data_IF_268461064470
#
_entry.id   IF_268461064470
#
_cell.length_a   1.000
_cell.length_b   1.000
_cell.length_c   1.000
_cell.angle_alpha   90.00
_cell.angle_beta   90.00
_cell.angle_gamma   90.00
#
_symmetry.space_group_name_H-M   'P 1'
#
loop_
_entity.id
_entity.type
_entity.pdbx_description
1 polymer ?
#
# COMPACT_ATOMS: atom_id res chain seq x y z
N UNK A 1 -14.25 -11.55 14.18
CA UNK A 1 -12.65 -11.66 14.69
C UNK A 1 -12.05 -10.28 14.27
N UNK A 2 -11.60 -9.65 15.37
CA UNK A 2 -10.73 -8.51 15.19
C UNK A 2 -9.46 -8.89 14.21
N UNK A 3 -9.18 -8.34 13.36
CA UNK A 3 -7.70 -9.19 12.62
C UNK A 3 -7.03 -8.24 13.65
N UNK A 4 -5.81 -8.66 13.87
CA UNK A 4 -4.54 -8.63 14.53
C UNK A 4 -3.75 -7.56 13.57
N UNK A 5 -3.33 -6.55 13.63
CA UNK A 5 -3.04 -5.53 12.78
C UNK A 5 -1.61 -5.86 11.88
N UNK A 6 -1.16 -7.29 12.47
CA UNK A 6 -0.21 -8.02 11.72
C UNK A 6 -0.37 -8.82 10.31
N UNK A 7 -2.19 -8.98 10.77
CA UNK A 7 -2.78 -9.78 9.80
C UNK A 7 -3.19 -8.65 7.87
N UNK A 8 -2.54 -7.42 8.10
CA UNK A 8 -3.41 -6.73 6.61
C UNK A 8 -2.23 -6.90 5.74
N UNK A 9 -3.04 -7.01 4.50
CA UNK A 9 -2.53 -7.27 3.39
C UNK A 9 -2.10 -6.01 2.34
N UNK A 10 -1.25 -5.92 1.41
CA UNK A 10 -1.29 -5.00 0.33
C UNK A 10 -2.33 -4.49 -0.24
N UNK A 11 -3.28 -3.75 -0.07
CA UNK A 11 -4.20 -3.47 -0.84
C UNK A 11 -5.57 -2.90 0.58
N UNK A 12 -5.27 -3.53 1.57
CA UNK A 12 -6.32 -3.57 2.82
C UNK A 12 -6.51 -2.05 2.60
N UNK A 13 -7.62 -1.64 2.96
CA UNK A 13 -8.71 -0.22 2.95
C UNK A 13 -9.19 -0.47 4.62
N UNK A 14 -7.84 0.46 5.41
CA UNK A 14 -7.96 0.55 6.69
C UNK A 14 -8.74 2.12 7.12
N UNK A 15 -9.87 1.98 8.28
CA UNK A 15 -10.20 3.58 8.73
C UNK A 15 -9.09 3.50 9.84
N UNK A 16 -9.12 5.23 10.45
CA UNK A 16 -8.14 5.27 11.65
C UNK A 16 -8.72 6.81 11.40
N UNK A 17 -9.60 7.26 12.75
CA UNK A 17 -9.90 8.96 13.05
C UNK A 17 -10.51 9.60 12.32
N UNK A 18 -11.50 8.20 11.45
CA UNK A 18 -12.67 9.00 10.34
C UNK A 18 -11.50 8.92 8.90
N UNK A 19 -10.18 8.56 8.84
CA UNK A 19 -9.91 9.26 7.84
C UNK A 19 -9.43 7.81 6.80
N UNK A 20 -9.12 7.53 5.57
CA UNK A 20 -9.45 6.03 4.91
C UNK A 20 -7.54 5.88 4.49
N UNK A 21 -7.08 4.61 4.70
CA UNK A 21 -6.09 4.94 4.09
C UNK A 21 -5.58 2.90 3.55
N UNK A 22 -5.12 2.79 2.57
CA UNK A 22 -4.55 1.77 2.09
C UNK A 22 -3.47 1.46 2.45
N UNK A 23 -2.83 -0.10 2.75
CA UNK A 23 -1.87 -0.62 3.09
C UNK A 23 -0.86 -1.01 1.63
N UNK A 24 0.33 -0.74 1.69
CA UNK A 24 1.33 -0.31 0.41
C UNK A 24 1.75 -1.60 1.00
N UNK A 25 2.71 -1.73 1.90
CA UNK A 25 3.54 -2.94 2.23
C UNK A 25 2.97 -3.04 3.72
N UNK A 26 3.12 -4.63 4.72
CA UNK A 26 3.39 -4.93 5.67
C UNK A 26 3.74 -6.00 5.77
N UNK A 27 4.97 -5.91 6.91
CA UNK A 27 6.45 -7.16 6.99
C UNK A 27 5.75 -7.93 8.44
N UNK A 28 4.41 -7.75 8.96
CA UNK A 28 4.01 -7.99 10.05
C UNK A 28 4.40 -7.07 11.49
N UNK A 29 5.28 -6.75 11.23
CA UNK A 29 5.62 -5.44 12.19
C UNK A 29 5.36 -4.16 12.32
N UNK A 30 5.82 -3.94 10.84
CA UNK A 30 5.61 -2.18 10.24
C UNK A 30 4.85 -2.42 9.45
N UNK A 31 3.81 -1.68 8.35
CA UNK A 31 3.19 -1.31 7.44
C UNK A 31 3.49 -0.09 6.78
N UNK A 32 2.89 0.09 5.77
CA UNK A 32 3.31 1.39 4.50
C UNK A 32 1.89 1.49 4.30
N UNK A 33 1.22 2.87 4.90
CA UNK A 33 -0.35 3.30 4.63
C UNK A 33 0.00 4.69 3.78
N UNK A 34 -1.24 4.65 2.90
CA UNK A 34 -1.08 5.78 1.90
C UNK A 34 -2.76 6.25 2.36
N UNK A 35 -3.07 7.83 2.24
CA UNK A 35 -4.37 7.96 2.25
C UNK A 35 -5.39 8.10 0.97
N UNK A 36 -6.55 6.83 1.02
CA UNK A 36 -7.15 6.51 -0.21
C UNK A 36 -8.04 7.33 -0.12
N UNK A 37 -8.51 7.37 -1.26
CA UNK A 37 -7.98 7.40 -2.71
C UNK A 37 -7.52 8.11 -3.12
N UNK A 38 -6.74 8.97 -2.31
CA UNK A 38 -5.55 10.04 -2.85
C UNK A 38 -3.95 9.09 -2.96
N UNK A 39 -3.27 8.63 -4.21
CA UNK A 39 -2.12 8.27 -4.26
C UNK A 39 -1.26 9.44 -4.45
N UNK A 40 -1.45 10.50 -3.75
CA UNK A 40 -0.10 11.73 -4.09
C UNK A 40 0.33 12.27 -2.61
N UNK A 41 0.75 10.96 -1.73
CA UNK A 41 1.34 11.61 -0.65
C UNK A 41 2.53 10.80 -0.28
N UNK A 42 3.61 11.20 -0.21
CA UNK A 42 4.43 10.13 0.43
C UNK A 42 3.99 9.11 1.41
N UNK A 43 4.42 8.09 1.55
CA UNK A 43 4.33 6.54 2.21
C UNK A 43 3.89 6.48 3.54
N UNK A 44 3.04 6.49 4.75
CA UNK A 44 3.37 7.01 5.94
C UNK A 44 3.83 5.37 6.78
N UNK A 45 4.70 5.26 7.22
CA UNK A 45 5.70 4.27 8.43
C UNK A 45 4.62 4.24 9.23
N UNK A 46 4.11 3.19 9.40
CA UNK A 46 2.96 2.76 10.94
C UNK A 46 4.35 1.63 11.65
N UNK A 47 4.02 1.93 12.84
CA UNK A 47 4.75 0.40 13.83
C UNK A 47 3.73 -0.11 14.53
N UNK A 48 3.13 -1.31 14.28
CA UNK A 48 1.63 -1.64 14.41
C UNK A 48 2.08 -1.76 16.13
N UNK A 49 2.58 -2.84 16.38
CA UNK A 49 2.71 -2.68 18.20
C UNK A 49 2.62 -1.21 18.83
N UNK A 50 3.11 -0.12 18.36
CA UNK A 50 3.49 0.83 19.30
C UNK A 50 2.37 2.23 19.01
N UNK A 51 1.58 2.08 17.82
CA UNK A 51 0.27 2.88 17.60
C UNK A 51 -1.12 2.70 18.22
N UNK A 52 -1.23 3.45 19.38
CA UNK A 52 -2.35 3.50 19.95
C UNK A 52 -3.52 3.51 19.46
N UNK A 53 -3.79 3.28 18.15
CA UNK A 53 -5.07 3.41 17.14
C UNK A 53 -5.96 2.42 16.90
N UNK A 54 -7.14 2.26 16.33
CA UNK A 54 -7.96 0.87 16.22
C UNK A 54 -8.33 1.08 14.27
N UNK A 55 -7.49 0.23 14.12
CA UNK A 55 -7.26 0.26 12.76
C UNK A 55 -8.86 -1.08 12.35
N UNK A 56 -9.70 -0.44 11.68
CA UNK A 56 -10.71 -0.83 10.73
C UNK A 56 -10.82 -1.51 9.68
N UNK A 57 -10.24 -2.72 9.22
CA UNK A 57 -10.28 -2.75 7.66
C UNK A 57 -12.17 -2.93 7.41
N UNK A 58 -11.93 -2.25 6.43
CA UNK A 58 -13.23 -1.86 6.00
C UNK A 58 -13.38 -2.13 4.35
N UNK A 59 -12.35 -2.37 3.57
CA UNK A 59 -12.31 -3.02 2.80
C UNK A 59 -10.85 -3.39 1.87
N UNK A 60 -10.67 -3.50 0.58
CA UNK A 60 -9.36 -4.19 -0.25
C UNK A 60 -9.60 -3.55 -1.49
N UNK A 61 -8.32 -2.71 -2.07
CA UNK A 61 -8.34 -2.46 -3.57
C UNK A 61 -7.17 -2.90 -4.43
N UNK A 62 -7.21 -2.36 -5.35
CA UNK A 62 -5.77 -2.69 -5.98
C UNK A 62 -4.82 -1.72 -5.32
N UNK A 63 -3.47 -2.28 -5.56
CA UNK A 63 -2.57 -1.50 -5.22
C UNK A 63 -2.22 -0.29 -6.30
N UNK A 64 -1.75 1.00 -5.77
CA UNK A 64 -1.14 2.05 -7.14
C UNK A 64 -0.54 0.91 -8.37
N UNK A 65 -0.62 1.63 -9.30
CA UNK A 65 -0.03 1.25 -10.45
C UNK A 65 1.33 1.15 -10.21
N UNK A 66 2.12 0.40 -10.21
CA UNK A 66 4.12 1.20 -10.65
C UNK A 66 4.07 2.36 -10.99
N UNK A 67 4.28 3.51 -10.78
CA UNK A 67 3.92 4.97 -11.09
C UNK A 67 4.88 4.34 -12.81
N UNK A 68 3.92 5.10 -14.07
CA UNK A 68 4.74 4.95 -14.98
C UNK A 68 6.11 5.02 -15.23
N UNK A 69 7.24 4.28 -15.83
CA UNK A 69 8.67 5.14 -16.20
C UNK A 69 8.30 6.24 -16.79
N UNK A 70 8.79 7.36 -16.14
CA UNK A 70 8.64 8.77 -17.22
C UNK A 70 9.65 8.48 -18.31
N UNK A 71 9.16 8.46 -19.25
CA UNK A 71 9.97 8.68 -20.09
C UNK A 71 11.07 9.73 -20.53
N UNK A 72 11.55 9.81 -19.86
CA UNK A 72 12.62 11.31 -19.66
C UNK A 72 13.61 10.45 -18.76
N UNK A 73 14.25 10.10 -19.89
CA UNK A 73 16.01 9.52 -20.34
C UNK A 73 16.35 8.59 -19.25
N UNK A 74 16.65 7.47 -19.80
CA UNK A 74 17.60 6.09 -19.80
C UNK A 74 16.90 5.07 -18.96
N UNK A 75 16.73 3.89 -19.78
CA UNK A 75 16.61 2.42 -19.80
C UNK A 75 15.41 2.38 -18.30
N UNK A 76 13.99 2.04 -18.75
CA UNK A 76 13.36 1.07 -17.91
C UNK A 76 14.22 -0.47 -18.58
N UNK A 77 14.72 -1.18 -17.55
CA UNK A 77 14.29 -2.75 -17.66
C UNK A 77 13.36 -3.29 -18.36
N UNK A 78 13.38 -3.92 -19.60
CA UNK A 78 12.40 -4.63 -19.98
C UNK A 78 12.51 -6.16 -19.81
N UNK A 79 11.95 -6.02 -18.41
CA UNK A 79 11.66 -7.63 -18.24
C UNK A 79 10.13 -8.02 -18.26
N UNK A 80 9.88 -8.14 -19.76
CA UNK A 80 8.47 -9.12 -19.77
C UNK A 80 7.42 -9.15 -20.87
N UNK A 81 8.69 -9.41 -22.08
CA UNK A 81 7.71 -10.37 -22.95
C UNK A 81 8.14 -10.12 -24.40
N UNK A 82 9.63 -10.70 -24.90
CA UNK A 82 9.82 -11.06 -26.23
C UNK A 82 8.88 -12.21 -26.32
N UNK A 83 7.77 -11.99 -27.33
CA UNK A 83 7.12 -12.84 -28.40
C UNK A 83 7.53 -12.97 -29.68
N UNK A 84 8.57 -13.49 -30.14
CA UNK A 84 8.89 -13.57 -31.75
C UNK A 84 7.83 -14.31 -32.10
N UNK A 85 6.97 -14.29 -32.55
CA UNK A 85 6.00 -14.87 -34.15
C UNK A 85 5.19 -14.53 -34.56
#
# INVERSE_FOLDING_TARGET
MPAYKSDFMPGDILELFGETYQVIENDGVRGQLIPFPSEEIPPHEVIWAEESGQYLRIGNAELPGPSPCSTGNGTCPTNGRGSPL
#
